data_IF_586695630065
#
_entry.id   IF_586695630065
#
_cell.length_a   1.000
_cell.length_b   1.000
_cell.length_c   1.000
_cell.angle_alpha   90.00
_cell.angle_beta   90.00
_cell.angle_gamma   90.00
#
_symmetry.space_group_name_H-M   'P 1'
#
loop_
_entity.id
_entity.type
_entity.pdbx_description
1 polymer ?
#
# COMPACT_ATOMS: atom_id res chain seq x y z
N UNK A 1 -40.22 -10.17 -18.01
CA UNK A 1 -39.41 -9.42 -18.66
C UNK A 1 -37.92 -8.91 -17.71
N UNK A 2 -37.01 -9.82 -17.11
CA UNK A 2 -36.35 -8.88 -16.51
C UNK A 2 -35.21 -8.34 -17.45
N UNK A 3 -35.51 -6.93 -16.76
CA UNK A 3 -33.79 -6.16 -17.49
C UNK A 3 -33.01 -6.30 -16.98
N UNK A 4 -32.31 -6.86 -17.20
CA UNK A 4 -30.51 -6.82 -16.93
C UNK A 4 -30.04 -5.55 -16.64
N UNK A 5 -30.45 -5.30 -15.52
CA UNK A 5 -29.52 -3.58 -15.05
C UNK A 5 -28.19 -3.55 -15.50
N UNK A 6 -27.87 -3.39 -16.33
CA UNK A 6 -26.40 -3.28 -17.05
C UNK A 6 -25.33 -2.56 -15.98
N UNK A 7 -24.29 -3.54 -15.35
CA UNK A 7 -23.60 -3.89 -14.04
C UNK A 7 -22.97 -2.24 -14.55
N UNK A 8 -23.00 -1.49 -13.81
CA UNK A 8 -22.13 0.19 -13.86
C UNK A 8 -20.71 -0.08 -13.54
N UNK A 9 -20.22 0.06 -14.68
CA UNK A 9 -18.46 -1.07 -15.27
C UNK A 9 -18.01 -0.26 -16.57
N UNK A 10 -16.83 -0.56 -16.73
CA UNK A 10 -15.74 -0.25 -17.41
C UNK A 10 -15.00 1.03 -17.57
N UNK A 11 -14.04 0.86 -18.68
CA UNK A 11 -13.02 2.46 -18.66
C UNK A 11 -13.03 3.31 -17.55
N UNK A 12 -14.17 4.16 -17.60
CA UNK A 12 -14.70 5.61 -16.99
C UNK A 12 -14.64 4.94 -15.15
N UNK A 13 -14.86 3.87 -14.98
CA UNK A 13 -14.98 3.65 -13.68
C UNK A 13 -13.89 3.31 -13.25
N UNK A 14 -13.02 2.58 -13.73
CA UNK A 14 -11.45 1.85 -13.95
C UNK A 14 -10.98 2.86 -13.60
N UNK A 15 -11.26 4.07 -14.30
CA UNK A 15 -10.04 5.24 -14.47
C UNK A 15 -10.86 6.28 -12.86
N UNK A 16 -11.73 6.22 -12.05
CA UNK A 16 -12.50 6.86 -11.32
C UNK A 16 -11.83 5.97 -9.95
N UNK A 17 -11.86 4.31 -9.80
CA UNK A 17 -11.33 4.36 -8.66
C UNK A 17 -9.68 3.93 -8.56
N UNK A 18 -9.11 4.36 -10.07
CA UNK A 18 -7.70 4.80 -9.95
C UNK A 18 -7.24 6.02 -9.18
N UNK A 19 -8.23 6.87 -9.24
CA UNK A 19 -8.37 8.05 -8.96
C UNK A 19 -8.88 8.55 -7.14
N UNK A 20 -9.88 7.68 -7.36
CA UNK A 20 -10.37 8.06 -5.75
C UNK A 20 -10.85 6.52 -5.51
N UNK A 21 -11.48 6.55 -4.46
CA UNK A 21 -12.80 5.60 -3.83
C UNK A 21 -14.24 5.23 -4.09
N UNK A 22 -14.70 5.45 -5.25
CA UNK A 22 -15.79 5.49 -5.76
C UNK A 22 -17.05 5.07 -4.49
N UNK A 23 -17.87 5.61 -4.59
CA UNK A 23 -18.95 5.33 -3.54
C UNK A 23 -20.12 4.64 -4.22
N UNK A 24 -20.15 2.74 -4.20
CA UNK A 24 -20.89 3.04 -5.20
C UNK A 24 -21.26 1.07 -5.12
N UNK A 25 -22.71 0.96 -5.12
CA UNK A 25 -22.99 -0.38 -4.75
C UNK A 25 -22.08 -1.65 -5.53
N UNK A 26 -21.45 -2.21 -4.64
CA UNK A 26 -20.97 -3.21 -5.34
C UNK A 26 -21.56 -4.11 -5.72
N UNK A 27 -22.58 -4.85 -5.79
CA UNK A 27 -23.08 -5.76 -6.08
C UNK A 27 -23.83 -5.14 -8.11
N UNK A 28 -24.15 -4.14 -7.91
CA UNK A 28 -24.20 -3.77 -9.49
C UNK A 28 -23.23 -3.40 -10.04
N UNK A 29 -21.82 -3.67 -9.76
CA UNK A 29 -20.79 -3.22 -10.70
C UNK A 29 -20.14 -4.58 -11.20
N UNK A 30 -19.53 -4.32 -12.74
CA UNK A 30 -18.43 -5.45 -12.84
C UNK A 30 -17.60 -5.99 -12.06
N UNK A 31 -16.94 -7.56 -12.57
CA UNK A 31 -16.25 -8.05 -11.52
C UNK A 31 -14.69 -7.25 -11.27
N UNK A 32 -14.50 -6.98 -12.24
CA UNK A 32 -13.01 -5.92 -12.65
C UNK A 32 -13.58 -4.57 -11.88
N UNK A 33 -14.24 -3.82 -11.93
CA UNK A 33 -14.46 -2.40 -11.18
C UNK A 33 -14.60 -3.12 -9.72
N UNK A 34 -16.04 -3.63 -9.48
CA UNK A 34 -15.50 -4.42 -8.00
C UNK A 34 -14.05 -4.68 -7.41
N UNK A 35 -13.16 -5.31 -8.03
CA UNK A 35 -11.73 -5.23 -7.64
C UNK A 35 -11.37 -4.02 -7.60
N UNK A 36 -10.82 -3.64 -8.04
CA UNK A 36 -10.30 -2.19 -8.21
C UNK A 36 -10.72 -1.28 -7.13
N UNK A 37 -12.15 -1.16 -6.90
CA UNK A 37 -13.05 -0.33 -5.50
C UNK A 37 -12.70 -0.95 -4.36
N UNK A 38 -12.58 -2.48 -4.47
CA UNK A 38 -12.33 -2.55 -3.47
C UNK A 38 -11.08 -3.17 -2.48
N UNK A 39 -10.46 -3.54 -3.70
CA UNK A 39 -8.83 -3.20 -3.16
C UNK A 39 -7.89 -1.87 -3.15
N UNK A 40 -9.18 -0.71 -2.93
CA UNK A 40 -8.96 0.13 -3.08
C UNK A 40 -7.47 0.46 -4.04
N UNK A 41 -7.39 0.64 -5.52
CA UNK A 41 -6.15 0.46 -6.44
C UNK A 41 -5.38 2.13 -6.19
N UNK A 42 -6.74 2.92 -6.75
CA UNK A 42 -6.68 4.52 -6.11
C UNK A 42 -4.67 4.82 -4.95
N UNK A 43 -4.79 3.93 -4.27
CA UNK A 43 -3.67 3.98 -3.27
C UNK A 43 -2.28 3.41 -4.10
N UNK A 44 -2.36 2.46 -4.58
CA UNK A 44 -1.25 1.37 -5.05
C UNK A 44 -0.50 2.47 -6.39
N UNK A 45 -0.88 3.51 -6.78
CA UNK A 45 -0.10 4.48 -7.41
C UNK A 45 0.92 4.87 -6.66
N UNK A 46 1.23 4.77 -5.49
CA UNK A 46 2.12 5.11 -4.72
C UNK A 46 3.31 4.42 -4.76
N UNK A 47 3.14 3.01 -4.86
CA UNK A 47 3.98 2.39 -4.97
C UNK A 47 4.83 2.05 -6.67
N UNK A 48 3.47 2.37 -7.47
CA UNK A 48 4.22 2.27 -8.81
C UNK A 48 5.07 3.50 -9.02
N UNK A 49 4.82 4.84 -8.67
CA UNK A 49 5.69 5.84 -8.53
C UNK A 49 7.29 5.60 -7.66
N UNK A 50 7.24 4.70 -6.63
CA UNK A 50 8.22 4.12 -5.81
C UNK A 50 8.66 3.37 -7.11
N UNK A 51 8.83 2.57 -7.78
CA UNK A 51 9.44 1.66 -9.01
C UNK A 51 9.99 2.64 -9.79
N UNK A 52 8.97 3.78 -10.14
CA UNK A 52 9.52 4.60 -11.76
C UNK A 52 10.78 5.22 -11.11
N UNK A 53 10.25 5.56 -9.65
CA UNK A 53 11.50 6.66 -8.92
C UNK A 53 13.38 5.55 -9.37
N UNK A 54 13.18 4.49 -8.72
CA UNK A 54 14.10 3.85 -8.90
C UNK A 54 14.56 3.39 -9.85
N UNK A 55 13.80 3.48 -11.14
CA UNK A 55 13.83 2.84 -12.67
C UNK A 55 14.81 4.25 -12.93
N UNK A 56 13.95 5.58 -12.83
CA UNK A 56 14.98 6.66 -12.81
C UNK A 56 16.36 6.72 -12.35
N UNK A 57 16.04 6.14 -11.07
CA UNK A 57 17.30 6.25 -10.45
C UNK A 57 18.35 5.47 -11.30
N UNK A 58 18.00 4.37 -11.50
CA UNK A 58 18.90 3.43 -12.40
C UNK A 58 19.36 3.99 -13.82
N UNK A 59 18.22 4.65 -14.37
CA UNK A 59 18.46 5.24 -15.64
C UNK A 59 19.41 6.33 -15.46
N UNK A 60 19.71 7.09 -14.94
CA UNK A 60 20.52 8.45 -14.32
C UNK A 60 22.31 7.39 -14.01
N UNK A 61 22.49 6.20 -13.91
CA UNK A 61 23.74 5.18 -13.21
C UNK A 61 23.95 4.51 -15.05
N UNK A 62 22.97 4.68 -16.17
CA UNK A 62 23.19 3.98 -17.07
C UNK A 62 23.04 2.54 -16.97
N UNK A 63 22.45 2.26 -15.96
CA UNK A 63 22.08 0.26 -15.88
C UNK A 63 20.46 0.24 -15.92
N UNK A 64 19.62 1.12 -16.49
CA UNK A 64 18.31 0.62 -16.43
C UNK A 64 17.65 -0.48 -17.51
N UNK A 65 17.14 -0.96 -16.52
CA UNK A 65 16.42 -2.77 -17.36
C UNK A 65 14.89 -2.02 -17.32
N UNK A 66 14.29 -1.87 -18.42
CA UNK A 66 12.81 -1.95 -18.78
C UNK A 66 11.86 -3.26 -17.85
N UNK A 67 12.42 -4.41 -18.94
CA UNK A 67 11.92 -5.96 -18.33
C UNK A 67 12.00 -5.93 -16.78
N UNK A 68 13.06 -5.85 -15.95
CA UNK A 68 12.77 -5.85 -14.57
C UNK A 68 12.23 -4.58 -14.09
N UNK A 69 12.05 -3.62 -14.53
CA UNK A 69 11.40 -2.55 -13.80
C UNK A 69 9.94 -3.06 -14.30
N UNK A 70 9.08 -3.53 -15.44
CA UNK A 70 8.30 -4.00 -15.38
C UNK A 70 7.51 -4.94 -14.45
N UNK A 71 8.47 -6.14 -14.20
CA UNK A 71 8.31 -7.48 -13.08
C UNK A 71 8.62 -6.75 -11.84
N UNK A 72 9.31 -5.79 -11.49
CA UNK A 72 8.99 -4.94 -10.13
C UNK A 72 7.91 -4.63 -10.07
N UNK A 73 7.80 -3.79 -10.51
CA UNK A 73 5.97 -3.24 -10.86
C UNK A 73 5.00 -4.27 -10.85
N UNK A 74 4.51 -5.29 -11.76
CA UNK A 74 3.78 -6.11 -11.38
C UNK A 74 4.23 -7.48 -10.45
N UNK A 75 5.26 -6.93 -9.83
CA UNK A 75 5.76 -7.67 -8.10
C UNK A 75 4.68 -6.96 -7.09
N UNK A 76 5.51 -5.59 -7.13
CA UNK A 76 4.63 -4.71 -6.15
C UNK A 76 3.37 -3.90 -5.98
N UNK A 77 2.88 -3.49 -7.25
CA UNK A 77 2.05 -2.78 -7.17
C UNK A 77 0.32 -4.15 -6.49
N UNK A 78 0.41 -5.27 -7.03
CA UNK A 78 -1.02 -6.34 -6.82
C UNK A 78 -0.57 -7.03 -5.11
N UNK A 79 0.99 -6.99 -4.71
CA UNK A 79 1.70 -7.33 -3.38
C UNK A 79 0.98 -5.98 -2.44
N UNK A 80 0.66 -4.75 -2.68
CA UNK A 80 0.27 -3.54 -2.06
C UNK A 80 -1.31 -3.78 -2.10
N UNK A 81 -1.87 -3.96 -3.41
CA UNK A 81 -3.26 -4.02 -3.17
C UNK A 81 -3.38 -5.00 -2.32
N UNK A 82 -2.73 -6.22 -2.05
CA UNK A 82 -3.14 -7.15 -1.36
C UNK A 82 -2.95 -7.04 0.30
N UNK A 83 -1.34 -6.26 0.58
CA UNK A 83 -1.24 -5.44 1.75
C UNK A 83 -2.84 -4.41 2.42
N UNK A 84 -3.43 -4.20 1.77
CA UNK A 84 -4.53 -3.18 1.85
C UNK A 84 -5.84 -3.85 2.30
N UNK A 85 -5.77 -4.94 1.66
CA UNK A 85 -6.73 -6.34 1.72
C UNK A 85 -6.78 -6.77 3.20
N UNK A 86 -4.94 -7.33 3.98
CA UNK A 86 -4.81 -7.54 4.97
C UNK A 86 -5.24 -6.88 5.97
N UNK A 87 -4.80 -5.38 5.59
CA UNK A 87 -4.91 -4.42 7.01
C UNK A 87 -6.91 -4.58 7.17
N UNK A 88 -7.41 -4.40 5.99
CA UNK A 88 -8.87 -4.37 6.32
C UNK A 88 -9.38 -5.91 6.58
N UNK A 89 -9.19 -6.77 6.67
CA UNK A 89 -9.09 -7.90 7.04
C UNK A 89 -9.21 -8.06 8.66
N UNK A 90 -7.86 -7.80 9.19
CA UNK A 90 -7.75 -7.83 10.55
C UNK A 90 -8.54 -6.36 11.04
N UNK A 91 -8.36 -5.28 10.49
CA UNK A 91 -9.57 -4.25 11.02
C UNK A 91 -10.22 -4.36 11.53
N UNK A 92 -11.47 -5.32 10.61
CA UNK A 92 -12.61 -5.37 10.11
C UNK A 92 -13.24 -6.59 11.58
N UNK A 93 -11.88 -7.53 11.83
CA UNK A 93 -12.13 -8.88 12.53
C UNK A 93 -11.33 -8.39 14.01
N UNK A 94 -11.11 -7.20 13.67
CA UNK A 94 -11.07 -6.82 15.69
C UNK A 94 -12.06 -5.73 16.22
N UNK A 95 -13.12 -5.49 15.01
CA UNK A 95 -14.36 -4.78 15.40
C UNK A 95 -14.03 -3.07 15.45
N UNK A 96 -12.76 -3.17 14.11
CA UNK A 96 -12.05 -1.25 14.47
C UNK A 96 -12.82 -0.61 13.02
N UNK A 97 -12.60 -1.52 11.94
CA UNK A 97 -13.89 -0.83 11.03
C UNK A 97 -15.44 -1.72 10.59
N UNK A 98 -15.69 -1.49 11.98
CA UNK A 98 -17.01 -1.28 12.27
C UNK A 98 -18.38 -0.06 11.28
N UNK A 99 -19.61 -0.20 11.12
CA UNK A 99 -20.32 0.43 10.48
C UNK A 99 -20.24 2.41 10.50
N UNK A 100 -20.06 2.15 12.04
CA UNK A 100 -20.47 3.52 12.41
C UNK A 100 -18.81 4.34 12.45
N UNK A 101 -17.54 3.17 11.70
CA UNK A 101 -16.03 3.79 11.86
C UNK A 101 -16.16 4.93 11.12
N UNK A 102 -15.10 5.84 10.94
CA UNK A 102 -14.74 6.69 10.14
C UNK A 102 -14.52 6.14 8.75
N UNK A 103 -13.48 5.09 8.61
CA UNK A 103 -13.41 4.25 7.21
C UNK A 103 -14.85 4.15 6.16
N UNK A 104 -16.46 3.80 7.09
CA UNK A 104 -17.24 4.11 5.67
C UNK A 104 -16.86 4.83 4.96
N UNK A 105 -16.87 6.13 5.31
CA UNK A 105 -16.68 7.33 4.25
C UNK A 105 -15.27 7.28 2.90
N UNK A 106 -14.46 6.22 3.49
CA UNK A 106 -13.27 6.30 2.43
C UNK A 106 -13.80 5.16 1.54
N UNK A 107 -15.15 4.47 1.16
CA UNK A 107 -15.46 3.85 0.24
C UNK A 107 -16.59 2.45 0.99
N UNK A 108 -16.74 1.51 -0.57
CA UNK A 108 -17.33 0.14 0.39
C UNK A 108 -16.11 -0.44 0.85
N UNK A 109 -16.44 -1.86 1.48
CA UNK A 109 -15.23 -2.03 2.29
C UNK A 109 -15.53 -3.93 1.99
N UNK A 110 -14.51 -4.17 2.20
CA UNK A 110 -14.32 -5.81 1.27
C UNK A 110 -14.41 -7.07 2.06
N UNK A 111 -15.00 -6.95 3.72
CA UNK A 111 -15.98 -7.79 4.15
C UNK A 111 -16.94 -7.45 5.15
N UNK A 112 -17.46 -6.16 4.52
CA UNK A 112 -18.89 -5.55 5.32
C UNK A 112 -20.05 -5.64 4.43
N UNK A 113 -21.32 -5.79 5.07
CA UNK A 113 -22.24 -5.66 3.97
C UNK A 113 -21.77 -6.98 2.83
N UNK A 114 -22.13 -6.18 1.49
CA UNK A 114 -21.93 -7.08 0.19
C UNK A 114 -20.76 -7.41 -0.21
N UNK A 115 -19.73 -6.77 0.95
CA UNK A 115 -18.15 -7.47 0.54
C UNK A 115 -17.60 -8.78 -0.03
N UNK A 116 -16.40 -8.81 -0.95
CA UNK A 116 -16.09 -10.19 -0.59
C UNK A 116 -16.30 -10.89 0.26
N UNK A 117 -16.52 -12.81 -0.07
CA UNK A 117 -16.46 -13.66 0.86
C UNK A 117 -14.55 -13.73 1.30
N UNK A 118 -14.78 -14.62 2.38
CA UNK A 118 -13.50 -15.31 3.18
C UNK A 118 -12.87 -15.83 2.25
N UNK A 119 -13.61 -17.08 1.47
CA UNK A 119 -12.67 -17.60 0.54
C UNK A 119 -12.52 -16.96 -0.73
N UNK A 120 -13.17 -16.54 -1.42
CA UNK A 120 -12.45 -14.92 -2.23
C UNK A 120 -11.19 -14.50 -1.97
N UNK A 121 -11.32 -14.09 -0.43
CA UNK A 121 -10.34 -13.14 0.23
C UNK A 121 -8.82 -13.67 0.12
N UNK A 122 -9.31 -15.30 0.57
CA UNK A 122 -7.72 -16.25 0.61
C UNK A 122 -7.59 -16.64 -0.57
N UNK A 123 -8.43 -17.25 -1.74
CA UNK A 123 -8.12 -17.49 -2.79
C UNK A 123 -6.87 -16.27 -3.79
N UNK A 124 -7.41 -15.05 -3.88
CA UNK A 124 -6.87 -14.40 -4.30
C UNK A 124 -5.50 -13.76 -3.28
N UNK A 125 -5.88 -13.92 -2.54
CA UNK A 125 -4.31 -13.75 -1.31
C UNK A 125 -3.37 -15.27 -1.72
N UNK A 126 -3.74 -16.18 -1.61
CA UNK A 126 -3.03 -16.93 -2.55
C UNK A 126 -2.19 -16.56 -4.28
N UNK A 127 -3.17 -16.25 -4.69
CA UNK A 127 -3.20 -15.93 -5.82
C UNK A 127 -1.90 -15.40 -6.44
N UNK A 128 -2.07 -13.76 -5.11
CA UNK A 128 -1.78 -12.49 -5.84
C UNK A 128 -0.25 -12.81 -4.93
N UNK A 129 -0.25 -13.29 -3.79
CA UNK A 129 1.28 -13.59 -2.98
C UNK A 129 2.28 -14.89 -4.00
N UNK A 130 1.48 -15.87 -4.22
CA UNK A 130 2.39 -16.70 -5.48
C UNK A 130 2.68 -16.35 -6.49
N UNK A 131 1.87 -15.15 -6.92
CA UNK A 131 2.65 -14.57 -8.14
C UNK A 131 3.62 -13.46 -7.72
N UNK A 132 3.46 -12.97 -6.91
CA UNK A 132 4.83 -12.04 -6.48
C UNK A 132 6.08 -12.71 -5.97
N UNK A 133 5.65 -13.64 -5.05
CA UNK A 133 7.07 -14.90 -4.50
C UNK A 133 7.37 -15.40 -5.86
N UNK A 134 6.75 -15.93 -7.23
CA UNK A 134 7.80 -15.85 -8.00
C UNK A 134 8.30 -14.93 -8.78
N UNK A 135 7.49 -13.94 -8.95
CA UNK A 135 8.39 -12.53 -9.51
C UNK A 135 9.73 -12.21 -8.70
N UNK A 136 9.91 -12.32 -7.46
CA UNK A 136 10.75 -12.44 -6.28
C UNK A 136 11.80 -13.62 -6.76
N UNK A 137 11.37 -14.50 -7.03
CA UNK A 137 12.16 -15.56 -7.09
C UNK A 137 13.46 -15.69 -8.34
N UNK A 138 12.57 -15.32 -9.25
CA UNK A 138 13.16 -14.79 -10.73
C UNK A 138 14.28 -13.47 -10.37
N UNK A 139 14.07 -12.56 -9.81
CA UNK A 139 14.48 -11.20 -9.73
C UNK A 139 15.73 -11.67 -8.67
N UNK A 140 15.81 -12.42 -7.74
CA UNK A 140 16.89 -13.29 -6.88
C UNK A 140 17.74 -13.96 -7.79
N UNK A 141 17.35 -14.84 -9.32
CA UNK A 141 18.04 -15.10 -9.88
C UNK A 141 18.38 -14.43 -11.19
N UNK A 142 18.35 -13.53 -11.51
CA UNK A 142 18.20 -12.38 -11.88
C UNK A 142 19.53 -11.30 -11.14
N UNK A 143 19.28 -10.86 -10.46
CA UNK A 143 19.99 -9.81 -9.44
C UNK A 143 20.47 -9.99 -8.80
N UNK A 144 20.55 -11.51 -8.37
CA UNK A 144 21.34 -11.94 -6.69
C UNK A 144 20.88 -11.81 -5.79
N UNK A 145 21.46 -12.33 -4.47
CA UNK A 145 20.73 -12.79 -3.06
C UNK A 145 20.34 -11.78 -2.10
N UNK A 146 20.57 -9.94 -2.66
CA UNK A 146 20.48 -8.66 -2.27
C UNK A 146 19.29 -8.73 -2.20
N UNK A 147 18.27 -9.10 -3.31
CA UNK A 147 16.95 -8.75 -3.72
C UNK A 147 16.40 -9.64 -2.50
N UNK A 148 16.35 -10.95 -1.91
CA UNK A 148 16.48 -11.51 -1.21
C UNK A 148 16.29 -10.45 0.50
N UNK A 149 16.84 -9.77 0.50
CA UNK A 149 16.97 -9.26 1.74
C UNK A 149 15.78 -7.90 1.58
N UNK A 150 15.21 -7.55 0.24
CA UNK A 150 14.92 -6.40 -0.06
C UNK A 150 13.11 -7.35 0.38
N UNK A 151 13.13 -8.32 -0.06
CA UNK A 151 11.88 -9.43 -0.31
C UNK A 151 11.37 -9.77 1.26
N UNK A 152 12.38 -10.19 2.01
CA UNK A 152 12.24 -10.52 3.09
C UNK A 152 11.58 -9.27 4.10
N UNK A 153 12.16 -8.19 4.03
CA UNK A 153 12.26 -7.57 4.99
C UNK A 153 10.56 -6.80 4.13
N UNK A 154 10.09 -6.57 3.33
CA UNK A 154 8.71 -5.90 3.25
C UNK A 154 7.92 -7.25 3.36
N UNK A 155 8.23 -8.62 3.60
CA UNK A 155 7.30 -9.60 3.59
C UNK A 155 6.81 -9.40 5.21
N UNK A 156 8.29 -9.20 5.67
CA UNK A 156 8.07 -8.88 7.33
C UNK A 156 7.57 -7.87 7.70
N UNK A 157 7.61 -7.04 7.24
CA UNK A 157 6.85 -5.76 7.59
C UNK A 157 5.70 -5.28 7.27
N UNK A 158 4.83 -5.80 6.09
CA UNK A 158 3.60 -6.04 5.88
C UNK A 158 3.28 -7.31 6.97
N UNK A 159 3.57 -8.67 7.09
CA UNK A 159 3.18 -9.54 8.03
C UNK A 159 2.40 -8.38 9.21
N UNK A 160 3.52 -7.66 9.88
CA UNK A 160 3.52 -7.21 11.10
C UNK A 160 2.94 -5.63 11.20
N UNK A 161 2.41 -5.17 10.01
CA UNK A 161 1.54 -3.96 9.84
C UNK A 161 0.89 -3.97 10.77
N UNK A 162 -0.02 -4.75 10.27
CA UNK A 162 -1.90 -5.21 10.87
C UNK A 162 -2.13 -5.76 11.39
N UNK A 163 -1.77 -7.37 11.63
CA UNK A 163 -1.27 -8.75 11.77
C UNK A 163 0.17 -9.04 12.71
N UNK A 164 -0.06 -10.07 12.58
CA UNK A 164 0.43 -11.47 14.16
C UNK A 164 0.88 -10.67 15.25
N UNK A 165 1.55 -11.60 16.22
CA UNK A 165 1.84 -10.87 17.27
C UNK A 165 2.11 -9.08 17.92
N UNK A 166 2.45 -8.65 16.92
CA UNK A 166 3.47 -7.53 17.05
C UNK A 166 2.78 -6.26 16.23
N UNK A 167 1.55 -5.88 15.87
CA UNK A 167 0.84 -5.20 14.84
C UNK A 167 1.01 -3.68 15.09
N UNK A 168 2.58 -3.35 13.94
CA UNK A 168 3.48 -2.11 14.29
C UNK A 168 2.15 -0.70 13.95
N UNK A 169 1.56 -0.79 13.45
CA UNK A 169 0.39 0.25 13.41
C UNK A 169 -0.25 0.07 14.79
N UNK A 170 -0.92 -0.65 15.33
CA UNK A 170 -1.80 -0.50 16.38
C UNK A 170 -0.33 -0.52 18.10
N UNK A 171 1.01 -0.16 17.92
CA UNK A 171 2.16 0.41 18.56
C UNK A 171 2.85 1.72 18.42
N UNK A 172 2.61 2.32 17.07
CA UNK A 172 3.10 3.36 17.13
C UNK A 172 3.87 3.51 15.94
N UNK A 173 4.12 2.28 15.10
CA UNK A 173 5.59 2.22 14.53
C UNK A 173 5.13 2.16 12.92
N UNK A 174 3.08 1.99 12.81
CA UNK A 174 3.15 2.20 11.43
C UNK A 174 3.78 3.29 10.22
N UNK A 175 3.67 4.30 10.86
CA UNK A 175 4.69 5.46 9.91
C UNK A 175 5.84 5.37 9.68
N UNK A 176 6.37 4.67 10.77
CA UNK A 176 7.76 4.22 10.23
C UNK A 176 8.12 3.37 9.34
N UNK A 177 7.50 1.99 9.63
CA UNK A 177 7.38 0.85 8.28
C UNK A 177 6.65 1.22 7.26
N UNK A 178 5.80 2.01 7.08
CA UNK A 178 5.32 3.10 5.85
C UNK A 178 6.45 3.67 5.28
N UNK A 179 7.22 4.64 5.59
CA UNK A 179 8.14 5.36 5.74
C UNK A 179 9.39 4.35 5.01
N UNK A 180 9.59 2.99 5.60
CA UNK A 180 11.00 2.62 5.02
C UNK A 180 10.51 1.43 3.78
N UNK A 181 9.11 1.09 4.13
CA UNK A 181 8.64 0.26 3.26
C UNK A 181 8.91 1.36 1.47
N UNK A 182 7.78 2.55 1.48
CA UNK A 182 7.90 3.16 0.37
C UNK A 182 9.14 4.07 -0.48
N UNK A 183 9.82 4.35 0.65
CA UNK A 183 11.18 5.00 0.49
C UNK A 183 12.50 4.13 0.06
N UNK A 184 13.07 4.57 1.18
CA UNK A 184 13.87 3.13 0.74
C UNK A 184 13.99 1.69 0.08
N UNK A 185 12.92 0.97 1.16
CA UNK A 185 12.64 -0.58 0.26
C UNK A 185 12.20 -0.88 -0.62
N UNK A 186 10.88 0.08 -1.61
CA UNK A 186 10.73 -0.08 -2.62
C UNK A 186 11.78 0.61 -3.86
N UNK A 187 12.13 2.10 -3.84
CA UNK A 187 12.98 2.68 -4.45
C UNK A 187 14.15 2.52 -4.74
N UNK A 188 14.76 1.55 -3.79
CA UNK A 188 16.07 1.30 -3.21
C UNK A 188 16.45 -0.04 -3.72
N UNK A 189 14.86 -1.16 -3.45
CA UNK A 189 15.28 -2.12 -3.97
C UNK A 189 15.12 -2.40 -5.77
N UNK A 190 14.11 -1.73 -6.22
CA UNK A 190 13.86 -1.37 -7.65
C UNK A 190 15.52 -0.75 -7.91
N UNK A 191 15.89 -0.30 -7.65
CA UNK A 191 17.30 0.11 -8.74
C UNK A 191 18.03 -0.74 -7.98
N UNK A 192 18.42 -1.52 -6.96
CA UNK A 192 19.16 -2.65 -6.98
C UNK A 192 18.88 -3.73 -7.32
N UNK A 193 17.95 -3.98 -8.49
CA UNK A 193 17.29 -5.20 -9.08
C UNK A 193 18.03 -4.60 -10.66
N UNK A 194 18.60 -3.90 -10.59
CA UNK A 194 18.95 -3.31 -12.23
C UNK A 194 20.63 -3.12 -11.94
N UNK A 195 20.63 -2.62 -11.12
CA UNK A 195 22.38 -2.08 -10.90
C UNK A 195 23.26 -3.30 -9.84
N UNK A 196 22.45 -3.96 -8.87
CA UNK A 196 23.28 -5.10 -8.08
C UNK A 196 24.29 -4.63 -6.95
N UNK A 197 23.41 -3.03 -7.23
CA UNK A 197 24.48 -2.34 -5.86
C UNK A 197 23.20 -1.89 -5.18
N UNK A 198 23.60 -1.05 -4.30
CA UNK A 198 23.07 0.16 -3.34
C UNK A 198 23.89 0.99 -3.05
N UNK A 199 24.34 2.46 -4.00
CA UNK A 199 25.19 3.53 -3.38
C UNK A 199 24.08 4.31 -2.46
N UNK A 200 24.74 4.81 -1.36
CA UNK A 200 24.13 5.40 -0.19
C UNK A 200 23.36 6.67 -0.66
N UNK A 201 23.20 7.38 -1.69
CA UNK A 201 22.86 8.58 -2.28
C UNK A 201 21.71 7.87 -2.92
N UNK A 202 21.41 6.72 -3.28
CA UNK A 202 19.90 5.79 -3.80
C UNK A 202 19.39 5.95 -2.41
N UNK A 203 19.61 5.63 -1.44
CA UNK A 203 18.78 5.83 -0.04
C UNK A 203 18.31 6.90 0.10
N UNK A 204 19.31 8.17 0.19
CA UNK A 204 19.25 9.56 0.40
C UNK A 204 18.27 10.22 -0.74
N UNK A 205 18.30 9.56 -2.10
CA UNK A 205 17.16 9.81 -2.68
C UNK A 205 15.41 9.57 -2.74
N UNK A 206 15.88 8.30 -1.91
CA UNK A 206 14.50 7.87 -1.55
C UNK A 206 13.28 8.93 -0.38
N UNK A 207 14.22 9.57 0.45
CA UNK A 207 13.61 10.44 1.20
C UNK A 207 12.54 11.00 0.90
N UNK A 208 12.69 12.00 0.09
CA UNK A 208 11.52 12.91 0.19
C UNK A 208 10.14 12.29 -0.62
N UNK A 209 10.07 11.03 -0.92
CA UNK A 209 9.16 10.51 -1.34
C UNK A 209 8.65 9.33 -0.08
N UNK A 210 9.13 8.63 0.34
CA UNK A 210 9.08 8.02 1.61
C UNK A 210 8.53 9.03 2.69
N UNK A 211 8.71 10.44 2.79
CA UNK A 211 8.12 11.77 3.46
C UNK A 211 7.10 11.82 3.47
N UNK A 212 6.70 12.18 1.89
CA UNK A 212 5.64 11.72 1.04
C UNK A 212 4.11 10.90 1.07
N UNK A 213 5.18 9.75 1.11
CA UNK A 213 4.09 8.63 1.54
C UNK A 213 3.37 8.77 3.19
N UNK A 214 4.52 9.05 3.93
CA UNK A 214 4.19 9.25 5.53
C UNK A 214 2.89 10.07 5.76
N UNK A 215 3.57 11.16 5.18
CA UNK A 215 2.79 12.49 5.48
C UNK A 215 1.16 12.00 4.94
N UNK A 216 0.67 11.30 4.09
CA UNK A 216 -0.12 10.78 3.57
C UNK A 216 -1.00 9.90 4.88
N UNK A 217 -0.30 9.05 4.99
CA UNK A 217 -0.60 7.99 6.65
C UNK A 217 -0.89 8.91 7.69
N UNK A 218 -0.01 9.69 8.05
CA UNK A 218 -0.38 10.84 8.69
C UNK A 218 -1.40 11.62 8.84
N UNK A 219 -2.41 12.02 7.75
CA UNK A 219 -3.68 13.00 7.24
C UNK A 219 -4.56 11.62 7.68
N UNK A 220 -4.50 10.56 7.29
CA UNK A 220 -5.34 9.23 7.26
C UNK A 220 -5.80 9.21 8.81
N UNK A 221 -4.54 8.91 9.49
CA UNK A 221 -4.83 8.57 10.98
C UNK A 221 -5.31 9.65 11.81
N UNK A 222 -5.03 11.08 11.18
CA UNK A 222 -5.35 12.38 12.21
C UNK A 222 -7.20 12.08 11.86
N UNK A 223 -7.55 12.03 10.79
CA UNK A 223 -9.05 11.81 10.62
C UNK A 223 -9.68 11.14 11.57
N UNK A 224 -9.33 10.25 12.02
CA UNK A 224 -10.10 9.23 12.63
C UNK A 224 -9.20 8.75 14.37
N UNK A 225 -8.88 10.05 14.54
CA UNK A 225 -7.62 9.74 15.84
C UNK A 225 -8.52 9.60 17.15
N UNK A 226 -9.97 9.97 17.26
CA UNK A 226 -10.69 9.81 18.48
C UNK A 226 -11.27 8.42 18.06
N UNK A 227 -11.67 8.38 17.12
CA UNK A 227 -12.38 6.84 17.03
C UNK A 227 -11.03 5.77 16.85
N UNK A 228 -10.08 5.73 16.63
CA UNK A 228 -8.83 4.92 16.97
C UNK A 228 -8.68 4.56 18.12
N UNK A 229 -8.68 5.94 19.26
CA UNK A 229 -8.09 6.18 20.43
C UNK A 229 -9.38 5.03 21.33
N UNK A 230 -10.51 5.57 21.13
CA UNK A 230 -11.70 4.48 21.56
C UNK A 230 -11.62 3.44 21.88
N UNK A 231 -11.17 2.57 20.59
CA UNK A 231 -10.91 0.87 20.05
C UNK A 231 -9.52 0.58 20.92
N UNK A 232 -8.52 1.52 21.49
CA UNK A 232 -6.97 0.75 22.70
C UNK A 232 -5.98 1.09 21.32
N UNK A 233 -6.45 1.27 20.14
CA UNK A 233 -4.98 1.82 19.04
C UNK A 233 -4.27 2.69 19.22
N UNK A 234 -3.07 2.56 19.41
CA UNK A 234 -1.97 3.73 19.42
C UNK A 234 -1.38 3.88 17.94
N UNK A 235 -1.74 4.42 17.24
CA UNK A 235 -0.90 5.07 15.74
C UNK A 235 0.09 5.79 16.67
N UNK A 236 0.84 6.55 15.35
CA UNK A 236 2.08 7.48 16.15
C UNK A 236 1.01 9.09 16.11
N UNK A 237 0.35 9.48 15.56
CA UNK A 237 -0.72 10.89 15.58
C UNK A 237 -1.06 10.50 17.33
N UNK A 238 -1.72 9.14 17.28
CA UNK A 238 -2.52 8.83 18.57
C UNK A 238 -1.21 9.04 19.64
N UNK A 239 -0.17 8.49 19.88
CA UNK A 239 1.31 8.49 20.89
C UNK A 239 1.55 9.42 20.90
N UNK A 240 1.77 10.78 19.60
CA UNK A 240 2.15 11.93 19.64
C UNK A 240 1.26 13.32 20.22
N UNK A 241 0.09 12.67 20.44
CA UNK A 241 -1.02 13.57 20.16
C UNK A 241 -1.43 14.71 19.38
N UNK A 242 -2.48 15.04 18.91
CA UNK A 242 -3.28 15.38 18.10
C UNK A 242 -2.37 16.77 17.36
N UNK A 243 -2.35 17.97 18.48
CA UNK A 243 -1.46 19.56 18.37
C UNK A 243 -0.32 18.90 17.32
N UNK A 244 1.05 17.91 18.51
CA UNK A 244 1.90 17.59 17.70
C UNK A 244 2.33 16.48 16.58
N UNK A 245 0.74 15.78 16.54
CA UNK A 245 0.84 15.17 15.34
C UNK A 245 0.83 16.43 14.14
N UNK A 246 -0.45 16.78 13.96
CA UNK A 246 -0.22 18.07 12.89
C UNK A 246 1.17 18.83 12.69
N UNK A 247 1.54 18.98 13.70
CA UNK A 247 2.87 19.81 13.45
C UNK A 247 3.98 18.95 12.81
N UNK A 248 3.92 17.48 13.18
CA UNK A 248 4.71 16.75 12.61
C UNK A 248 4.02 16.20 11.09
N UNK A 249 2.79 16.68 10.52
CA UNK A 249 2.67 16.24 9.50
C UNK A 249 2.97 17.84 8.59
N UNK A 250 3.47 18.88 8.85
CA UNK A 250 3.32 19.89 8.55
C UNK A 250 5.01 19.96 8.05
N UNK A 251 5.82 19.63 9.15
CA UNK A 251 7.25 19.51 9.05
C UNK A 251 7.48 18.49 8.05
N UNK A 252 7.00 17.08 7.96
CA UNK A 252 7.15 16.11 6.63
C UNK A 252 7.17 16.55 5.30
N UNK A 253 6.20 17.71 5.47
CA UNK A 253 5.56 18.06 4.15
C UNK A 253 6.75 19.40 3.68
N UNK A 254 6.73 19.91 4.81
CA UNK A 254 7.85 20.93 4.63
C UNK A 254 9.79 20.17 3.94
N UNK A 255 9.89 18.92 4.82
CA UNK A 255 10.99 18.23 4.74
C UNK A 255 11.42 17.84 2.84
N UNK A 256 9.92 17.09 2.72
CA UNK A 256 9.68 16.61 1.03
C UNK A 256 10.70 17.76 0.10
N UNK A 257 10.50 18.48 0.19
CA UNK A 257 11.34 20.47 -0.50
C UNK A 257 12.36 20.42 -0.44
N UNK A 258 13.26 20.16 0.92
CA UNK A 258 13.68 20.35 1.38
C UNK A 258 15.40 19.73 1.45
N UNK A 259 14.62 17.84 1.44
CA UNK A 259 15.65 16.61 1.79
C UNK A 259 16.02 16.26 0.46
#
# INVERSE_FOLDING_TARGET
MTTANKALGGPKLWLEALRTVPQVDTSEVDPLSRWLILGRVSVVVMSAISAVIGGLLAARDDVFDLPLLILVAVGLVPAHTRSNLVNDFWDYRHGIDSPDSPRVNYGPHPFSGEGSSLREFLLVTVFVLSAAAAIGVYLVAAAGAGVLAFALTGALLLMFYSGGPFPLKYIGLGEIAVFVIWGPLMIGGTYYVMAEELPGWVLLASIPYGLGVTTVLFGKHLDKLDFDASKGIRTMPIVLGESLARQVTIALSALMYVS
#
